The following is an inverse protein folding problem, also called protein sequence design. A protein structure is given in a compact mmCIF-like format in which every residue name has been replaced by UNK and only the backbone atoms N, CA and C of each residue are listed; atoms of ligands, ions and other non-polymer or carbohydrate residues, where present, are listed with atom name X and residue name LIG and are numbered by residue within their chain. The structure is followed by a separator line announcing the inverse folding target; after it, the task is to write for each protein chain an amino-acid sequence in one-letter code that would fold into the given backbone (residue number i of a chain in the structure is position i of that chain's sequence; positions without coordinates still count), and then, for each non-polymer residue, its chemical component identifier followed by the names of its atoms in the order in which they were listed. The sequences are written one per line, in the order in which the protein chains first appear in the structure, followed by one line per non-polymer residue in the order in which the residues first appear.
data_IF_848335116377
#
_entry.id   IF_848335116377
#
_cell.length_a   1.000
_cell.length_b   1.000
_cell.length_c   1.000
_cell.angle_alpha   90.00
_cell.angle_beta   90.00
_cell.angle_gamma   90.00
#
_symmetry.space_group_name_H-M   'P 1'
#
loop_
_entity.id
_entity.type
_entity.pdbx_description
1 polymer ?
#
# COMPACT_ATOMS: atom_id res chain seq x y z
N UNK A 1 1.57 -2.85 -14.19
CA UNK A 1 0.19 -3.04 -13.49
C UNK A 1 -0.48 -4.33 -13.53
N UNK A 2 -0.72 -4.43 -15.11
CA UNK A 2 -1.69 -5.93 -15.60
C UNK A 2 -1.01 -7.26 -14.81
N UNK A 3 -0.18 -7.15 -14.63
CA UNK A 3 0.99 -8.35 -14.44
C UNK A 3 0.69 -9.01 -13.31
N UNK A 4 1.00 -7.42 -12.04
CA UNK A 4 0.77 -7.72 -10.90
C UNK A 4 -0.56 -8.08 -10.62
N UNK A 5 -1.31 -7.46 -11.18
CA UNK A 5 -3.20 -7.76 -10.81
C UNK A 5 -3.20 -9.38 -10.95
N UNK A 6 -2.74 -9.53 -12.61
CA UNK A 6 -2.80 -11.04 -13.09
C UNK A 6 -2.28 -12.40 -12.27
N UNK A 7 -1.03 -11.82 -11.46
CA UNK A 7 -0.36 -12.76 -10.33
C UNK A 7 -1.21 -12.90 -9.06
N UNK A 8 -2.07 -11.73 -8.91
CA UNK A 8 -2.92 -12.02 -7.29
C UNK A 8 -4.02 -12.85 -8.03
N UNK A 9 -4.51 -12.30 -9.27
CA UNK A 9 -5.60 -12.58 -9.50
C UNK A 9 -5.63 -14.54 -9.36
N UNK A 10 -4.68 -14.80 -10.29
CA UNK A 10 -4.33 -16.41 -10.06
C UNK A 10 -4.04 -17.46 -8.88
N UNK A 11 -3.50 -15.91 -7.80
CA UNK A 11 -3.96 -16.60 -6.51
C UNK A 11 -4.83 -16.54 -5.67
N UNK A 12 -5.51 -15.99 -5.59
CA UNK A 12 -6.99 -16.52 -5.44
C UNK A 12 -7.37 -14.77 -4.82
N UNK A 13 -6.82 -13.84 -5.05
CA UNK A 13 -7.26 -12.39 -4.85
C UNK A 13 -8.26 -11.85 -5.45
N UNK A 14 -9.39 -10.94 -4.54
CA UNK A 14 -10.08 -10.41 -5.34
C UNK A 14 -9.79 -9.06 -5.94
N UNK A 15 -9.52 -8.45 -7.14
CA UNK A 15 -9.57 -6.65 -7.08
C UNK A 15 -11.11 -6.34 -6.70
N UNK A 16 -10.52 -5.16 -5.98
CA UNK A 16 -11.56 -4.21 -5.00
C UNK A 16 -11.24 -2.53 -6.01
N UNK A 17 -12.39 -1.77 -5.83
CA UNK A 17 -12.04 -0.60 -6.19
C UNK A 17 -12.85 0.19 -5.00
N UNK A 18 -12.14 0.98 -4.17
CA UNK A 18 -12.32 2.13 -3.69
C UNK A 18 -12.40 4.09 -3.63
N UNK A 19 -13.31 4.66 -3.53
CA UNK A 19 -13.35 6.16 -3.36
C UNK A 19 -12.00 6.73 -3.10
N UNK A 20 -11.74 7.37 -4.36
CA UNK A 20 -10.02 8.47 -4.22
C UNK A 20 -10.33 9.38 -3.19
N UNK A 21 -12.05 9.64 -2.78
CA UNK A 21 -12.15 10.57 -1.49
C UNK A 21 -12.42 9.84 -0.68
N UNK A 22 -11.68 10.26 0.70
CA UNK A 22 -11.98 9.33 1.95
C UNK A 22 -12.34 10.68 2.88
N UNK A 23 -13.07 9.95 4.08
CA UNK A 23 -13.70 10.77 5.12
C UNK A 23 -12.37 11.26 6.15
N UNK A 24 -12.30 11.62 6.30
CA UNK A 24 -11.78 12.29 7.78
C UNK A 24 -11.52 11.26 9.17
N UNK A 25 -13.01 10.39 9.09
CA UNK A 25 -13.27 9.90 10.17
C UNK A 25 -12.71 8.22 10.07
N UNK A 26 -12.55 7.93 8.63
CA UNK A 26 -11.37 6.97 7.86
C UNK A 26 -10.13 6.78 8.20
N UNK A 27 -9.56 7.79 8.81
CA UNK A 27 -8.26 8.77 8.66
C UNK A 27 -8.52 8.30 10.29
N UNK A 28 -8.92 8.92 11.16
CA UNK A 28 -9.19 8.64 12.62
C UNK A 28 -9.08 7.14 13.23
N UNK A 29 -9.64 6.46 12.79
CA UNK A 29 -9.70 5.25 12.52
C UNK A 29 -8.59 4.47 12.45
N UNK A 30 -7.55 5.02 11.68
CA UNK A 30 -6.37 4.56 11.66
C UNK A 30 -5.14 5.27 12.52
N UNK A 31 -5.33 5.72 13.68
CA UNK A 31 -4.99 6.49 14.54
C UNK A 31 -4.47 8.04 14.01
N UNK A 32 -4.88 8.48 12.74
CA UNK A 32 -4.13 9.38 11.84
C UNK A 32 -4.93 11.06 12.26
N UNK A 33 -4.86 11.32 13.18
CA UNK A 33 -5.71 12.90 13.53
C UNK A 33 -5.44 13.78 13.38
N UNK A 34 -5.58 15.14 13.72
CA UNK A 34 -4.94 16.69 13.44
C UNK A 34 -3.33 16.19 13.98
N UNK A 35 -3.33 15.39 15.56
CA UNK A 35 -1.97 15.76 15.80
C UNK A 35 -0.74 14.68 15.11
N UNK A 36 -1.12 13.66 14.18
CA UNK A 36 -0.43 12.60 13.64
C UNK A 36 0.42 13.12 12.73
N UNK A 37 1.88 12.84 12.46
CA UNK A 37 2.61 13.34 11.46
C UNK A 37 2.34 13.63 9.79
N UNK A 38 1.34 12.43 9.47
CA UNK A 38 0.84 12.15 8.33
C UNK A 38 -0.29 13.35 8.13
N UNK A 39 -1.15 13.63 9.10
CA UNK A 39 -2.27 14.62 9.08
C UNK A 39 -1.60 15.51 8.09
N UNK A 40 -0.40 16.28 7.91
CA UNK A 40 0.18 17.32 7.67
C UNK A 40 0.21 17.28 5.99
N UNK A 41 0.41 15.82 5.70
CA UNK A 41 0.88 15.34 4.41
C UNK A 41 -0.42 15.07 3.88
N UNK A 42 -1.82 14.99 4.22
CA UNK A 42 -2.71 14.83 3.86
C UNK A 42 -3.21 16.28 2.81
N UNK A 43 -3.77 16.15 1.74
CA UNK A 43 -4.49 16.57 0.96
C UNK A 43 -6.49 16.77 1.14
N UNK A 44 -6.29 18.01 1.95
CA UNK A 44 -7.56 18.43 2.32
C UNK A 44 -8.54 19.02 1.80
N UNK A 45 -9.59 18.30 1.49
CA UNK A 45 -10.83 19.03 0.70
C UNK A 45 -11.58 19.93 1.32
N UNK A 46 -11.93 19.89 2.28
CA UNK A 46 -13.14 20.50 3.30
C UNK A 46 -12.45 19.89 4.76
N UNK A 47 -13.17 20.42 5.76
CA UNK A 47 -13.37 19.79 7.60
C UNK A 47 -13.51 18.25 7.69
N UNK A 48 -14.16 17.48 6.28
CA UNK A 48 -14.62 16.02 6.60
C UNK A 48 -14.03 15.49 5.32
N UNK A 49 -13.49 15.61 4.52
CA UNK A 49 -12.99 14.74 3.52
C UNK A 49 -11.68 15.44 2.80
N UNK A 50 -11.04 14.32 1.76
CA UNK A 50 -9.83 14.61 1.75
C UNK A 50 -9.52 13.56 0.46
N UNK A 51 -8.43 13.64 -0.68
CA UNK A 51 -7.93 13.07 -1.05
C UNK A 51 -7.19 11.88 -0.15
N UNK A 52 -6.95 10.21 -0.66
CA UNK A 52 -6.53 9.38 0.13
C UNK A 52 -5.23 9.27 0.25
N UNK A 53 -4.53 9.75 1.11
CA UNK A 53 -3.22 9.07 1.54
C UNK A 53 -2.23 7.53 1.63
N UNK A 54 -3.14 6.99 1.34
CA UNK A 54 -3.38 5.56 1.38
C UNK A 54 -4.68 4.74 1.34
N UNK A 55 -4.54 3.51 0.90
CA UNK A 55 -5.60 2.33 -0.25
C UNK A 55 -6.47 1.72 1.94
N UNK A 56 -5.08 1.75 2.82
CA UNK A 56 -5.20 0.58 3.73
C UNK A 56 -7.02 0.89 4.51
N UNK A 57 -7.38 2.50 4.83
CA UNK A 57 -8.47 2.53 5.37
C UNK A 57 -9.53 2.24 4.94
N UNK A 58 -9.68 2.49 3.43
CA UNK A 58 -11.03 2.05 2.63
C UNK A 58 -11.03 0.05 2.75
N UNK A 59 -9.81 -0.38 2.52
CA UNK A 59 -9.54 -2.15 2.65
C UNK A 59 -9.99 -2.15 3.79
N UNK A 60 -9.86 -1.86 4.95
CA UNK A 60 -10.26 -2.37 6.02
C UNK A 60 -12.31 -2.30 6.36
N UNK A 61 -12.34 -1.20 5.60
CA UNK A 61 -13.91 -1.09 5.78
C UNK A 61 -14.74 -2.02 4.86
N UNK A 62 -13.98 -2.45 3.79
CA UNK A 62 -14.65 -3.41 2.68
C UNK A 62 -14.38 -5.03 3.91
N UNK A 63 -13.52 -5.15 3.78
CA UNK A 63 -13.01 -6.31 4.58
C UNK A 63 -13.81 -6.69 5.65
N UNK A 64 -14.56 -5.65 6.67
CA UNK A 64 -15.36 -6.17 7.86
C UNK A 64 -16.23 -6.26 7.08
N UNK A 65 -16.78 -6.39 6.32
CA UNK A 65 -18.14 -6.74 5.35
C UNK A 65 -18.20 -8.18 4.88
N UNK A 66 -16.94 -7.92 3.98
CA UNK A 66 -16.81 -9.27 3.47
C UNK A 66 -16.07 -10.42 4.53
N UNK A 67 -15.43 -10.26 5.56
CA UNK A 67 -15.43 -11.44 6.43
C UNK A 67 -16.56 -12.18 6.92
N UNK A 68 -17.76 -11.64 7.10
CA UNK A 68 -19.05 -12.17 7.35
C UNK A 68 -19.50 -12.75 6.04
N UNK A 69 -19.70 -12.43 4.37
CA UNK A 69 -20.33 -12.59 3.84
C UNK A 69 -19.14 -14.20 2.89
N UNK A 70 -18.01 -13.81 3.18
CA UNK A 70 -16.82 -14.62 2.47
C UNK A 70 -16.35 -16.02 3.55
N UNK A 71 -15.96 -16.86 2.56
CA UNK A 71 -15.58 -17.47 3.34
C UNK A 71 -13.96 -17.46 3.43
N UNK A 72 -13.19 -18.04 4.35
CA UNK A 72 -12.13 -17.23 4.53
C UNK A 72 -11.11 -18.76 4.51
N UNK A 73 -9.48 -18.13 4.09
CA UNK A 73 -9.06 -16.47 4.46
C UNK A 73 -10.01 -15.69 3.11
N UNK A 74 -10.09 -14.26 3.10
CA UNK A 74 -10.60 -13.42 2.79
C UNK A 74 -9.21 -12.71 1.81
N UNK A 75 -9.07 -12.83 0.73
CA UNK A 75 -8.19 -12.05 0.00
C UNK A 75 -8.43 -10.97 -1.00
N UNK A 76 -8.09 -9.90 -0.80
CA UNK A 76 -8.45 -8.46 -1.49
C UNK A 76 -7.35 -7.96 -1.74
N UNK A 77 -7.12 -6.95 -2.95
CA UNK A 77 -6.01 -6.03 -3.22
C UNK A 77 -7.02 -4.89 -4.12
N UNK A 78 -6.37 -3.82 -3.94
CA UNK A 78 -6.41 -3.11 -4.95
C UNK A 78 -5.42 -1.96 -5.08
N UNK A 79 -5.55 -1.66 -6.28
CA UNK A 79 -4.28 -0.69 -7.18
C UNK A 79 -5.22 0.57 -7.62
N UNK A 80 -4.42 1.68 -7.41
CA UNK A 80 -4.97 3.04 -6.85
C UNK A 80 -4.25 4.19 -6.62
N UNK A 81 -4.70 5.34 -7.14
CA UNK A 81 -3.91 6.40 -6.86
C UNK A 81 -3.59 7.10 -5.66
N UNK A 82 -2.85 7.40 -4.87
CA UNK A 82 -3.15 7.74 -3.25
C UNK A 82 -2.17 9.60 -3.73
N UNK A 83 -2.15 10.22 -2.39
CA UNK A 83 -1.74 11.73 -2.74
C UNK A 83 -1.34 12.01 -1.53
N UNK A 84 0.44 12.29 -1.74
CA UNK A 84 0.49 13.38 0.08
C UNK A 84 1.17 14.63 -0.72
N UNK A 85 1.31 15.00 0.41
CA UNK A 85 2.35 16.40 0.26
C UNK A 85 3.71 16.45 0.28
N UNK A 86 4.14 15.61 -0.13
CA UNK A 86 5.77 15.32 -0.12
C UNK A 86 6.66 16.60 -0.05
N UNK A 87 7.54 16.28 0.31
CA UNK A 87 9.07 17.08 -0.07
C UNK A 87 9.23 16.76 -1.55
N UNK A 88 9.33 17.55 -2.53
CA UNK A 88 10.29 17.27 -3.36
C UNK A 88 11.61 16.79 -3.72
N UNK A 89 11.81 15.28 -4.43
CA UNK A 89 12.78 14.47 -4.42
C UNK A 89 12.72 13.43 -5.44
N UNK A 90 13.59 13.29 -6.06
CA UNK A 90 13.81 12.27 -7.03
C UNK A 90 13.08 10.86 -6.71
N UNK A 91 12.85 10.36 -5.28
CA UNK A 91 11.74 9.17 -4.87
C UNK A 91 10.76 9.73 -3.86
N UNK A 92 10.21 10.48 -4.39
CA UNK A 92 8.74 11.17 -4.03
C UNK A 92 7.98 12.03 -5.21
N UNK A 93 6.49 11.63 -5.36
CA UNK A 93 5.48 12.28 -5.86
C UNK A 93 4.13 12.63 -5.25
N UNK A 94 3.65 13.92 -5.13
CA UNK A 94 2.56 14.11 -4.60
C UNK A 94 0.75 13.61 -5.03
N UNK A 95 1.03 12.79 -5.88
CA UNK A 95 0.68 11.64 -6.68
C UNK A 95 1.58 10.64 -7.29
N UNK A 96 0.95 8.83 -6.29
CA UNK A 96 1.35 7.97 -6.90
C UNK A 96 0.20 6.80 -7.12
N UNK A 97 1.22 5.84 -7.46
CA UNK A 97 0.33 4.52 -7.39
C UNK A 97 0.44 3.45 -6.43
N UNK A 98 -0.21 3.28 -5.61
CA UNK A 98 -0.36 1.88 -4.90
C UNK A 98 -0.58 0.74 -4.96
N UNK A 99 0.13 -0.30 -4.70
CA UNK A 99 -0.72 -2.04 -4.43
C UNK A 99 -1.17 -2.28 -3.48
N UNK A 100 -2.04 -2.35 -2.88
CA UNK A 100 -2.58 -2.73 -1.13
C UNK A 100 -2.84 -3.91 -1.46
N UNK A 101 -2.47 -4.85 -0.98
CA UNK A 101 -2.91 -6.52 -0.93
C UNK A 101 -3.28 -6.78 0.32
N UNK A 102 -4.20 -7.47 1.00
CA UNK A 102 -4.79 -8.35 2.10
C UNK A 102 -5.00 -9.77 2.24
N UNK A 103 -4.91 -10.54 3.43
CA UNK A 103 -5.03 -11.63 3.75
C UNK A 103 -5.98 -11.97 5.01
N UNK A 104 -6.77 -12.46 4.74
CA UNK A 104 -7.65 -12.16 6.42
C UNK A 104 -8.09 -13.71 6.80
N UNK A 105 -7.96 -13.53 7.71
CA UNK A 105 -8.55 -14.89 8.49
C UNK A 105 -7.53 -16.33 8.65
N UNK A 106 -6.66 -16.36 8.40
CA UNK A 106 -5.51 -17.33 8.40
C UNK A 106 -5.29 -17.66 9.55
N UNK A 107 -4.35 -18.32 9.89
CA UNK A 107 -3.89 -19.41 10.85
C UNK A 107 -2.64 -18.67 11.40
N UNK A 108 -2.73 -18.36 12.78
CA UNK A 108 -1.94 -16.93 13.56
C UNK A 108 -0.69 -17.57 13.80
N UNK A 109 -0.05 -18.54 13.38
CA UNK A 109 1.51 -18.71 13.22
C UNK A 109 1.86 -19.01 11.83
N UNK A 110 0.81 -18.88 10.89
CA UNK A 110 1.21 -18.72 9.33
C UNK A 110 1.85 -17.40 8.76
N UNK A 111 1.07 -16.36 9.85
CA UNK A 111 1.31 -15.08 8.94
C UNK A 111 2.74 -14.66 8.22
N UNK A 112 3.61 -14.64 9.45
CA UNK A 112 4.99 -14.48 8.93
C UNK A 112 5.62 -15.11 7.67
N UNK A 113 5.29 -16.36 7.55
CA UNK A 113 6.04 -17.60 6.51
C UNK A 113 4.70 -16.85 4.77
N UNK A 114 3.47 -16.48 5.20
CA UNK A 114 2.73 -16.20 3.87
C UNK A 114 2.78 -14.62 3.60
N UNK A 115 3.60 -13.99 4.44
CA UNK A 115 3.94 -12.26 4.43
C UNK A 115 5.05 -12.35 3.51
N UNK A 116 6.22 -13.25 3.85
CA UNK A 116 7.19 -13.86 3.31
C UNK A 116 7.13 -14.08 1.85
N UNK A 117 6.23 -15.36 1.61
CA UNK A 117 5.38 -15.35 0.25
C UNK A 117 5.01 -14.45 -0.69
N UNK A 118 4.19 -13.91 0.14
CA UNK A 118 3.18 -12.60 -0.97
C UNK A 118 4.34 -11.95 -1.25
N UNK A 119 5.31 -11.03 -0.33
CA UNK A 119 6.14 -10.04 -0.42
C UNK A 119 7.21 -10.82 -2.39
N UNK A 120 7.43 -11.71 -1.69
CA UNK A 120 8.32 -12.34 -3.20
C UNK A 120 7.64 -12.79 -3.92
N UNK A 121 6.31 -13.15 -4.32
CA UNK A 121 5.40 -13.44 -5.16
C UNK A 121 5.42 -12.00 -6.10
N UNK A 122 5.12 -10.91 -5.33
CA UNK A 122 4.77 -9.57 -5.85
C UNK A 122 6.21 -9.03 -6.59
N UNK A 123 7.25 -8.73 -5.97
CA UNK A 123 8.85 -8.01 -6.09
C UNK A 123 9.23 -9.08 -7.53
N UNK A 124 8.81 -10.72 -7.52
CA UNK A 124 9.32 -11.66 -8.60
C UNK A 124 8.36 -11.17 -9.89
N UNK A 125 7.54 -11.19 -9.61
CA UNK A 125 6.30 -10.74 -10.85
C UNK A 125 6.35 -9.09 -11.47
N UNK A 126 7.70 -8.35 -10.89
CA UNK A 126 8.00 -7.22 -10.91
C UNK A 126 9.16 -7.28 -11.87
N UNK A 127 9.62 -8.11 -11.79
CA UNK A 127 10.80 -8.46 -12.26
C UNK A 127 11.96 -8.53 -11.58
N UNK A 128 11.74 -8.10 -10.08
CA UNK A 128 12.93 -8.10 -9.70
C UNK A 128 13.51 -9.32 -8.90
N UNK A 129 14.88 -9.69 -8.59
CA UNK A 129 15.16 -10.99 -8.71
C UNK A 129 15.55 -11.00 -6.84
N UNK A 130 15.89 -10.33 -6.73
CA UNK A 130 16.33 -10.18 -5.26
C UNK A 130 15.85 -8.98 -3.87
N UNK A 131 15.39 -9.53 -2.85
CA UNK A 131 14.79 -7.91 -2.01
C UNK A 131 15.28 -8.84 -0.61
N UNK A 132 15.12 -7.73 0.47
CA UNK A 132 15.50 -8.00 1.63
C UNK A 132 14.43 -7.49 2.87
N UNK A 133 13.56 -8.05 3.37
CA UNK A 133 13.03 -7.60 4.60
C UNK A 133 13.64 -6.96 5.76
N UNK A 134 13.23 -6.06 6.04
CA UNK A 134 13.33 -5.08 6.92
C UNK A 134 12.52 -4.63 8.10
N UNK A 135 12.54 -4.61 9.57
CA UNK A 135 11.87 -4.24 10.47
C UNK A 135 12.01 -2.75 10.53
N UNK A 136 11.10 -2.22 10.81
CA UNK A 136 10.90 -0.77 10.65
C UNK A 136 10.49 -0.52 12.02
N UNK A 137 10.67 0.90 12.22
CA UNK A 137 9.21 1.65 13.13
C UNK A 137 8.46 2.81 12.43
N UNK A 138 6.88 2.07 12.67
CA UNK A 138 6.04 3.20 11.87
C UNK A 138 4.86 3.71 12.64
N UNK A 139 4.70 4.86 12.79
CA UNK A 139 3.96 5.85 13.13
C UNK A 139 2.66 5.06 13.25
N UNK A 140 2.37 4.69 12.38
CA UNK A 140 0.98 3.66 12.36
C UNK A 140 0.67 2.26 13.07
N UNK A 141 1.45 1.65 12.88
CA UNK A 141 1.07 0.62 12.70
C UNK A 141 2.65 0.10 14.48
N UNK A 142 3.15 1.17 14.42
CA UNK A 142 3.93 0.77 15.47
C UNK A 142 5.86 0.03 15.10
N UNK A 143 5.40 -0.90 14.28
CA UNK A 143 6.19 -1.77 13.77
C UNK A 143 5.97 -2.43 12.38
N UNK A 144 6.64 -2.08 11.50
CA UNK A 144 6.44 -2.73 10.14
C UNK A 144 7.60 -4.03 9.85
N UNK A 145 7.26 -4.54 8.72
CA UNK A 145 8.31 -5.14 7.80
C UNK A 145 8.42 -4.31 6.42
N UNK A 146 9.75 -3.84 5.87
CA UNK A 146 9.68 -2.73 5.20
C UNK A 146 10.66 -4.08 3.84
N UNK A 147 9.83 -3.58 2.24
CA UNK A 147 10.33 -5.04 1.75
C UNK A 147 11.42 -3.36 0.74
N UNK A 148 12.32 -3.77 0.88
CA UNK A 148 13.80 -3.26 0.24
C UNK A 148 14.55 -4.31 -0.75
N UNK A 149 15.07 -3.39 -2.35
CA UNK A 149 15.56 -4.02 -3.27
C UNK A 149 17.01 -2.94 -3.71
N UNK A 150 17.27 -3.46 -4.69
CA UNK A 150 18.42 -2.70 -5.58
C UNK A 150 19.43 -1.91 -4.70
N UNK A 151 20.53 -1.28 -5.73
CA UNK A 151 21.57 -0.93 -4.90
C UNK A 151 21.35 -0.19 -4.06
N UNK A 152 20.47 1.15 -4.28
CA UNK A 152 19.91 2.06 -3.30
C UNK A 152 18.96 1.72 -2.73
N UNK A 153 18.93 0.34 -2.00
CA UNK A 153 17.93 -0.36 -0.86
C UNK A 153 16.76 0.50 -0.57
N UNK A 154 16.04 0.78 -2.39
CA UNK A 154 14.89 1.50 -2.45
C UNK A 154 13.48 0.21 -1.02
N UNK A 155 12.82 1.30 -0.62
CA UNK A 155 11.80 0.57 0.04
C UNK A 155 10.85 0.97 -0.99
N UNK A 156 10.60 -0.71 -1.56
CA UNK A 156 9.44 -0.81 -2.52
C UNK A 156 8.21 -1.19 -2.08
N UNK A 157 7.74 -1.35 -0.74
CA UNK A 157 6.64 -1.44 0.27
C UNK A 157 7.02 -1.73 2.03
N UNK A 158 5.92 -1.72 2.07
CA UNK A 158 5.50 -1.76 4.12
C UNK A 158 4.55 -2.90 3.89
N UNK A 159 5.16 -3.97 5.21
CA UNK A 159 3.66 -4.63 5.36
C UNK A 159 3.66 -4.58 6.87
N UNK A 160 2.23 -5.16 7.12
CA UNK A 160 1.76 -5.30 8.79
C UNK A 160 1.10 -6.63 8.94
N UNK A 161 1.25 -7.13 10.29
CA UNK A 161 0.64 -8.41 10.51
C UNK A 161 -0.49 -8.15 11.59
N UNK A 162 -1.49 -8.41 11.74
CA UNK A 162 -3.14 -8.34 12.79
C UNK A 162 -2.68 -10.22 13.33
N UNK A 163 -3.35 -10.00 14.85
CA UNK A 163 -4.12 -9.31 15.20
C UNK A 163 -3.49 -7.99 15.61
N UNK A 164 -4.22 -6.61 15.54
CA UNK A 164 -3.60 -5.47 15.58
C UNK A 164 -4.46 -4.27 16.60
N UNK A 165 -4.12 -3.56 17.28
CA UNK A 165 -4.46 -2.77 18.06
C UNK A 165 -5.45 -1.42 17.19
N UNK A 166 -5.14 -1.15 15.83
CA UNK A 166 -5.86 -0.69 14.99
C UNK A 166 -6.61 -1.50 14.41
N UNK A 167 -7.25 -2.90 14.79
CA UNK A 167 -8.10 -3.44 14.16
C UNK A 167 -9.18 -3.21 15.07
N UNK A 168 -9.39 -3.00 16.44
CA UNK A 168 -10.62 -2.73 17.16
C UNK A 168 -11.60 -1.80 16.55
N UNK A 169 -10.97 -0.71 16.48
CA UNK A 169 -12.57 0.63 15.54
C UNK A 169 -12.93 0.04 14.21
N UNK A 170 -12.17 -1.20 13.69
CA UNK A 170 -13.01 -1.59 12.38
C UNK A 170 -13.72 -3.36 13.24
N UNK A 171 -13.70 -3.45 14.26
CA UNK A 171 -14.30 -4.79 14.75
C UNK A 171 -14.05 -5.66 13.95
N UNK A 172 -12.48 -5.96 13.92
CA UNK A 172 -11.71 -6.83 13.49
C UNK A 172 -10.66 -7.45 14.21
N UNK A 173 -11.03 -9.37 14.19
CA UNK A 173 -9.84 -9.81 15.57
C UNK A 173 -9.68 -11.00 14.87
N UNK A 174 -9.44 -10.79 13.15
CA UNK A 174 -9.08 -12.41 12.18
C UNK A 174 -7.72 -11.98 12.43
N UNK A 175 -6.91 -13.08 12.49
CA UNK A 175 -5.14 -12.90 11.94
C UNK A 175 -5.22 -12.32 10.44
N UNK A 176 -4.11 -11.66 10.10
CA UNK A 176 -3.78 -11.04 8.64
C UNK A 176 -2.72 -10.83 8.83
N UNK A 177 -2.30 -10.46 7.23
CA UNK A 177 -1.03 -10.04 6.60
C UNK A 177 -1.69 -9.04 5.47
N UNK A 178 -0.82 -8.01 5.55
CA UNK A 178 -1.50 -6.96 4.70
C UNK A 178 0.09 -6.00 4.00
N UNK A 179 0.30 -5.72 2.88
CA UNK A 179 1.45 -5.21 2.10
C UNK A 179 0.84 -4.42 1.40
N UNK A 180 1.54 -3.65 0.62
CA UNK A 180 0.98 -1.94 0.22
C UNK A 180 2.78 -1.73 -0.72
N UNK A 181 2.77 -1.85 -1.52
CA UNK A 181 3.87 -1.25 -2.51
C UNK A 181 3.35 -0.19 -3.55
N UNK A 182 4.62 0.66 -3.33
CA UNK A 182 4.42 1.74 -4.21
C UNK A 182 4.66 1.16 -6.12
N UNK A 183 3.72 1.36 -6.78
CA UNK A 183 4.01 0.86 -8.14
C UNK A 183 5.28 1.51 -8.33
N UNK A 184 5.26 3.30 -9.03
CA UNK A 184 6.21 3.64 -9.52
C UNK A 184 7.80 3.08 -8.49
N UNK A 185 8.07 2.89 -7.63
CA UNK A 185 9.77 2.33 -6.88
C UNK A 185 9.45 0.89 -7.51
N UNK A 186 8.64 0.06 -7.62
CA UNK A 186 8.79 -1.27 -8.23
C UNK A 186 9.43 -1.06 -9.83
N UNK A 187 8.76 -0.30 -10.46
CA UNK A 187 9.13 0.03 -11.48
C UNK A 187 10.18 0.17 -11.63
N UNK A 188 10.59 1.69 -11.27
CA UNK A 188 11.95 2.43 -11.22
C UNK A 188 13.57 1.26 -10.70
N UNK A 189 13.11 0.51 -9.93
CA UNK A 189 14.15 -0.80 -9.35
C UNK A 189 13.90 -1.71 -10.89
N UNK A 190 13.05 -2.06 -11.02
CA UNK A 190 13.15 -3.40 -12.35
C UNK A 190 13.96 -3.30 -13.39
N UNK A 191 13.53 -1.13 -13.61
CA UNK A 191 14.09 -0.97 -15.16
C UNK A 191 15.95 0.35 -14.41
N UNK A 192 15.95 -0.42 -13.48
CA UNK A 192 17.43 0.53 -13.06
C UNK A 192 17.46 2.12 -12.87
N UNK A 193 16.28 2.72 -12.53
CA UNK A 193 16.37 3.89 -13.11
C UNK A 193 16.03 4.28 -11.57
N UNK A 194 17.00 5.61 -11.44
CA UNK A 194 17.52 6.45 -10.88
C UNK A 194 16.26 7.55 -10.16
N UNK A 195 15.13 8.16 -10.69
CA UNK A 195 14.08 8.54 -10.54
C UNK A 195 13.25 8.01 -11.05
N UNK A 196 11.64 8.36 -9.91
CA UNK A 196 10.40 8.77 -9.89
C UNK A 196 10.21 9.26 -11.30
N UNK A 197 10.41 10.34 -11.60
CA UNK A 197 10.28 11.14 -12.42
C UNK A 197 10.29 10.70 -13.80
N UNK A 198 10.89 9.66 -13.84
CA UNK A 198 10.96 9.23 -15.31
C UNK A 198 9.83 7.63 -15.46
N UNK A 199 9.57 7.30 -14.40
CA UNK A 199 8.49 6.06 -14.38
C UNK A 199 7.29 6.51 -13.54
N UNK A 200 6.95 7.85 -13.61
CA UNK A 200 5.65 8.65 -12.65
C UNK A 200 4.77 8.42 -13.83
N UNK A 201 3.36 8.62 -13.56
CA UNK A 201 2.21 8.65 -13.83
C UNK A 201 2.20 9.87 -13.98
N UNK A 202 2.78 10.91 -14.30
CA UNK A 202 2.50 12.63 -13.86
C UNK A 202 2.08 12.71 -15.63
N UNK A 203 1.11 13.68 -15.65
CA UNK A 203 0.38 14.30 -17.04
C UNK A 203 1.84 15.81 -18.01
N UNK A 204 2.35 15.76 -16.95
CA UNK A 204 3.66 16.54 -17.02
C UNK A 204 4.69 16.14 -17.28
N UNK A 205 4.89 15.01 -17.34
CA UNK A 205 5.88 14.22 -18.03
C UNK A 205 5.45 13.18 -18.90
N UNK A 206 6.04 12.88 -20.18
CA UNK A 206 6.08 11.52 -21.40
C UNK A 206 7.27 10.89 -21.39
N UNK A 207 7.98 9.89 -21.08
CA UNK A 207 8.86 8.63 -20.68
C UNK A 207 10.06 10.06 -20.07
N UNK A 208 9.64 10.62 -19.14
CA UNK A 208 10.99 11.57 -18.31
C UNK A 208 11.11 12.99 -19.28
N UNK A 209 10.23 13.15 -19.90
CA UNK A 209 10.67 14.55 -20.77
C UNK A 209 9.35 15.48 -20.33
N UNK A 210 9.63 16.64 -19.33
CA UNK A 210 8.40 17.33 -19.20
C UNK A 210 7.39 17.71 -20.49
N UNK A 211 6.59 17.94 -20.07
CA UNK A 211 5.86 18.36 -20.72
C UNK A 211 5.02 19.88 -20.52
N UNK A 212 5.24 20.77 -21.47
CA UNK A 212 4.99 22.19 -21.34
C UNK A 212 3.48 22.20 -21.52
N UNK A 213 2.44 22.05 -20.53
CA UNK A 213 0.98 22.21 -20.37
C UNK A 213 0.76 23.23 -19.17
#
# INVERSE_FOLDING_TARGET
ESRLTDVLVDNGFVQVATPTIMSRGLLARMSIDANHPLSSQVFWLDDKTCLRPMLAPHLYYVLKDLLRLWEKPVRIFEVGSCFRKESSGARHSTEFTMLNLVEMGLELESRESRLNELAALIVEAAGIDEHELQTEESTIYGQTIDIVAGEGRVELGSAAMGPHPLDQPWRIAEPWVGIGFGLERLLMVAEGSESLGRVGRSLAYLNGVPLNI
#
